data_IF_986661328918
#
_entry.id   IF_986661328918
#
_cell.length_a   1.000
_cell.length_b   1.000
_cell.length_c   1.000
_cell.angle_alpha   90.00
_cell.angle_beta   90.00
_cell.angle_gamma   90.00
#
_symmetry.space_group_name_H-M   'P 1'
#
loop_
_entity.id
_entity.type
_entity.pdbx_description
1 polymer ?
#
# COMPACT_ATOMS: atom_id res chain seq x y z
N UNK A 1 -22.07 -29.94 -19.85
CA UNK A 1 -21.31 -29.14 -19.62
C UNK A 1 -20.77 -29.15 -19.09
N UNK A 2 -20.44 -29.20 -18.85
CA UNK A 2 -19.96 -29.06 -18.05
C UNK A 2 -19.77 -27.88 -17.24
N UNK A 3 -19.40 -28.34 -16.69
CA UNK A 3 -20.08 -27.45 -15.57
C UNK A 3 -18.86 -27.06 -15.52
N UNK A 4 -18.25 -26.18 -15.74
CA UNK A 4 -17.34 -25.11 -16.10
C UNK A 4 -17.69 -24.60 -14.70
N UNK A 5 -16.71 -24.57 -13.62
CA UNK A 5 -16.59 -23.56 -13.01
C UNK A 5 -16.62 -22.30 -13.29
N UNK A 6 -17.21 -21.37 -13.21
CA UNK A 6 -17.03 -20.01 -13.42
C UNK A 6 -15.96 -19.07 -13.35
N UNK A 7 -14.98 -19.28 -14.44
CA UNK A 7 -14.06 -18.75 -14.28
C UNK A 7 -14.20 -17.09 -14.09
N UNK A 8 -13.86 -16.89 -13.49
CA UNK A 8 -13.53 -14.56 -13.51
C UNK A 8 -13.02 -14.37 -14.23
N UNK A 9 -13.78 -13.30 -15.36
CA UNK A 9 -13.24 -13.52 -16.49
C UNK A 9 -12.00 -11.79 -15.90
N UNK A 10 -10.92 -11.74 -16.80
CA UNK A 10 -10.14 -10.79 -16.46
C UNK A 10 -10.48 -9.66 -16.96
N UNK A 11 -11.62 -9.15 -17.27
CA UNK A 11 -11.99 -7.99 -16.83
C UNK A 11 -12.63 -7.56 -15.80
N UNK A 12 -13.31 -8.36 -15.26
CA UNK A 12 -13.87 -8.58 -13.74
C UNK A 12 -12.70 -8.21 -12.67
N UNK A 13 -11.72 -9.49 -12.92
CA UNK A 13 -10.54 -9.03 -11.63
C UNK A 13 -9.79 -7.75 -12.26
N UNK A 14 -9.72 -7.07 -13.02
CA UNK A 14 -9.38 -5.95 -13.39
C UNK A 14 -9.80 -4.93 -12.48
N UNK A 15 -11.28 -4.82 -12.31
CA UNK A 15 -12.04 -4.26 -12.00
C UNK A 15 -12.27 -4.34 -10.24
N UNK A 16 -11.54 -5.14 -10.19
CA UNK A 16 -11.31 -5.86 -8.80
C UNK A 16 -10.04 -5.10 -8.17
N UNK A 17 -9.33 -5.03 -8.90
CA UNK A 17 -7.96 -4.54 -8.75
C UNK A 17 -7.89 -2.85 -8.27
N UNK A 18 -8.98 -2.45 -8.63
CA UNK A 18 -9.12 -1.16 -8.26
C UNK A 18 -10.95 -0.64 -7.33
N UNK A 19 -11.06 -1.71 -6.70
CA UNK A 19 -12.05 -1.59 -5.64
C UNK A 19 -10.86 -1.21 -4.23
N UNK A 20 -12.43 -0.38 -3.34
CA UNK A 20 -12.07 0.47 -2.32
C UNK A 20 -11.77 -0.32 -1.19
N UNK A 21 -12.32 -1.81 -1.14
CA UNK A 21 -11.90 -2.94 -0.39
C UNK A 21 -11.20 -3.78 -0.41
N UNK A 22 -9.75 -3.43 0.67
CA UNK A 22 -8.50 -4.30 0.28
C UNK A 22 -8.12 -5.66 -0.02
N UNK A 23 -9.30 -6.54 0.59
CA UNK A 23 -9.64 -7.66 0.37
C UNK A 23 -10.32 -7.85 -1.04
N UNK A 24 -11.39 -7.37 -1.34
CA UNK A 24 -11.13 -7.64 -2.79
C UNK A 24 -10.39 -7.58 -4.08
N UNK A 25 -8.82 -6.21 -3.79
CA UNK A 25 -8.14 -6.28 -4.59
C UNK A 25 -7.31 -7.17 -4.01
N UNK A 26 -6.88 -7.76 -2.86
CA UNK A 26 -6.37 -8.95 -2.53
C UNK A 26 -6.90 -10.14 -3.40
N UNK A 27 -8.10 -10.32 -3.58
CA UNK A 27 -8.63 -11.75 -4.13
C UNK A 27 -8.25 -11.12 -6.15
N UNK A 28 -8.33 -9.91 -6.25
CA UNK A 28 -7.96 -10.19 -7.75
C UNK A 28 -6.73 -10.57 -8.11
N UNK A 29 -5.55 -9.53 -7.08
CA UNK A 29 -4.31 -10.39 -7.29
C UNK A 29 -4.16 -11.78 -6.97
N UNK A 30 -4.35 -12.47 -6.59
CA UNK A 30 -4.35 -14.07 -5.75
C UNK A 30 -5.11 -14.47 -7.70
N UNK A 31 -6.22 -14.10 -7.83
CA UNK A 31 -6.58 -14.32 -9.22
C UNK A 31 -5.44 -14.59 -10.44
N UNK A 32 -4.67 -13.44 -10.77
CA UNK A 32 -3.32 -13.41 -11.70
C UNK A 32 -2.43 -13.86 -11.36
N UNK A 33 -2.15 -14.40 -9.86
CA UNK A 33 -1.29 -15.44 -9.22
C UNK A 33 -1.50 -16.99 -9.71
N UNK A 34 -3.12 -17.45 -9.37
CA UNK A 34 -3.52 -18.59 -9.58
C UNK A 34 -3.47 -18.88 -11.43
N UNK A 35 -3.61 -18.07 -12.04
CA UNK A 35 -3.58 -18.18 -13.54
C UNK A 35 -2.28 -17.93 -14.42
N UNK A 36 -1.11 -17.56 -13.56
CA UNK A 36 0.17 -17.57 -13.90
C UNK A 36 0.36 -16.61 -14.84
N UNK A 37 -0.55 -15.07 -14.40
CA UNK A 37 -0.76 -14.06 -15.60
C UNK A 37 0.09 -13.21 -14.78
N UNK A 38 0.78 -12.37 -15.59
CA UNK A 38 1.04 -11.18 -14.84
C UNK A 38 0.59 -10.21 -14.31
N UNK A 39 0.71 -9.44 -13.12
CA UNK A 39 -0.22 -8.36 -13.06
C UNK A 39 0.03 -7.22 -13.60
N UNK A 40 -1.24 -6.87 -13.82
CA UNK A 40 -1.19 -5.44 -14.78
C UNK A 40 -0.81 -4.17 -14.48
N UNK A 41 0.15 -3.52 -14.90
CA UNK A 41 0.82 -2.30 -14.91
C UNK A 41 -0.76 -0.86 -14.95
N UNK A 42 -1.56 -1.21 -13.77
CA UNK A 42 -2.58 -0.24 -13.92
C UNK A 42 -1.93 0.98 -13.53
N UNK A 43 -1.24 1.20 -13.06
CA UNK A 43 -1.16 3.07 -12.63
C UNK A 43 0.25 2.76 -11.61
N UNK A 44 1.39 2.78 -11.96
CA UNK A 44 2.33 2.37 -10.57
C UNK A 44 2.55 3.91 -10.40
N UNK A 45 3.11 3.89 -8.99
CA UNK A 45 3.82 4.79 -8.30
C UNK A 45 5.01 4.90 -8.88
N UNK A 46 5.62 6.60 -9.71
CA UNK A 46 6.59 7.05 -10.09
C UNK A 46 7.59 7.53 -9.28
N UNK A 47 8.06 6.78 -8.56
CA UNK A 47 9.43 8.01 -7.35
C UNK A 47 10.00 8.59 -8.50
N UNK A 48 10.34 9.78 -7.71
CA UNK A 48 10.13 10.39 -6.59
C UNK A 48 8.46 10.52 -5.68
N UNK A 49 7.67 10.20 -4.85
CA UNK A 49 6.73 11.01 -4.82
C UNK A 49 6.14 10.80 -3.09
N UNK A 50 5.30 11.75 -2.88
CA UNK A 50 5.00 11.89 -1.30
C UNK A 50 3.67 10.86 -1.57
N UNK A 51 3.54 10.34 -0.43
CA UNK A 51 2.49 9.47 0.33
C UNK A 51 2.42 9.42 1.33
N UNK A 52 1.18 8.70 1.62
CA UNK A 52 0.25 8.83 2.84
C UNK A 52 0.14 7.70 3.84
N UNK A 53 0.64 7.87 4.91
CA UNK A 53 -0.04 6.31 6.00
C UNK A 53 -0.87 6.70 7.26
N UNK A 54 -2.02 6.16 7.35
CA UNK A 54 -2.60 6.36 8.07
C UNK A 54 -1.94 5.45 9.72
N UNK A 55 -2.16 6.17 10.68
CA UNK A 55 -1.11 5.86 12.17
C UNK A 55 -2.46 5.59 12.95
N UNK A 56 -2.20 5.35 14.11
CA UNK A 56 -3.17 5.07 15.53
C UNK A 56 -3.67 6.58 15.74
N UNK A 57 -4.71 7.05 15.95
CA UNK A 57 -5.63 8.17 16.06
C UNK A 57 -5.97 8.94 15.25
N UNK A 58 -5.86 8.35 14.05
CA UNK A 58 -6.23 9.10 12.74
C UNK A 58 -4.79 10.10 12.35
N UNK A 59 -4.07 9.83 12.94
CA UNK A 59 -2.50 10.55 12.67
C UNK A 59 -2.31 10.23 11.31
N UNK A 60 -2.04 10.97 10.29
CA UNK A 60 -1.58 10.58 8.94
C UNK A 60 -0.04 11.62 8.51
N UNK A 61 0.92 10.17 8.33
CA UNK A 61 2.54 10.62 8.13
C UNK A 61 2.57 10.60 7.12
N UNK A 62 3.26 11.41 6.39
CA UNK A 62 3.21 11.93 5.20
C UNK A 62 4.74 11.58 4.65
N UNK A 63 5.24 11.20 3.70
CA UNK A 63 6.33 10.39 3.50
C UNK A 63 6.74 10.61 2.44
N UNK A 64 8.22 10.09 1.45
CA UNK A 64 8.75 10.82 0.41
C UNK A 64 9.19 9.34 0.28
N UNK A 65 7.99 8.66 -1.41
CA UNK A 65 9.61 7.14 -1.57
C UNK A 65 10.69 7.96 -2.63
N UNK A 66 11.50 7.64 -2.58
CA UNK A 66 12.98 8.39 -3.04
C UNK A 66 12.80 7.38 -4.36
N UNK A 67 13.70 7.81 -5.60
CA UNK A 67 13.73 7.59 -6.90
C UNK A 67 14.19 6.05 -7.21
N UNK A 68 15.25 5.33 -5.73
CA UNK A 68 15.09 4.26 -5.93
C UNK A 68 15.06 3.23 -5.24
N UNK A 69 13.89 3.79 -4.68
CA UNK A 69 12.85 2.19 -3.86
C UNK A 69 12.11 1.66 -4.85
N UNK A 70 12.08 0.34 -4.44
CA UNK A 70 11.07 -0.77 -4.83
C UNK A 70 9.89 -0.54 -4.24
N UNK A 71 8.81 -0.66 -5.25
CA UNK A 71 7.47 -0.66 -5.21
C UNK A 71 6.83 -1.35 -5.35
N UNK A 72 5.64 -1.51 -4.15
CA UNK A 72 4.36 -2.64 -4.77
C UNK A 72 3.15 -1.88 -4.40
N UNK A 73 2.32 -2.02 -5.58
CA UNK A 73 0.96 -1.54 -5.51
C UNK A 73 0.53 -0.31 -6.47
N UNK A 74 -0.23 0.69 -6.46
CA UNK A 74 -0.87 0.96 -7.63
C UNK A 74 -1.53 2.40 -7.03
N UNK A 75 -2.37 3.76 -8.01
CA UNK A 75 -2.79 4.50 -7.27
C UNK A 75 -3.96 4.09 -6.92
N UNK A 76 -4.81 4.23 -5.87
CA UNK A 76 -6.32 3.85 -5.47
C UNK A 76 -6.53 2.06 -5.00
N UNK A 77 -4.95 1.93 -4.33
CA UNK A 77 -4.72 0.78 -3.75
C UNK A 77 -3.65 0.82 -2.82
N UNK A 78 -3.53 0.04 -1.47
CA UNK A 78 -2.61 -0.27 -0.17
C UNK A 78 -1.22 -0.16 -0.93
N UNK A 79 -0.37 0.11 -0.81
CA UNK A 79 1.01 -0.06 -1.35
C UNK A 79 1.81 -0.14 -0.84
N UNK A 80 3.18 -0.51 -0.85
CA UNK A 80 4.19 -0.84 0.13
C UNK A 80 5.54 -0.57 -0.77
N UNK A 81 6.45 -0.06 -0.35
CA UNK A 81 7.67 0.25 -0.34
C UNK A 81 8.55 -0.25 0.27
N UNK A 82 9.85 -0.47 0.08
CA UNK A 82 11.45 -0.43 0.48
C UNK A 82 12.58 0.39 1.35
N UNK A 83 11.60 1.67 0.59
CA UNK A 83 12.58 2.67 0.93
C UNK A 83 11.05 4.03 1.40
N UNK A 84 11.27 4.98 2.68
CA UNK A 84 10.72 5.92 2.32
C UNK A 84 11.15 7.14 3.34
N UNK A 85 11.14 8.36 3.06
CA UNK A 85 11.50 9.11 4.30
C UNK A 85 10.87 9.88 4.75
N UNK A 86 10.36 10.19 5.91
CA UNK A 86 9.33 11.24 6.66
C UNK A 86 9.23 12.08 6.80
N UNK A 87 8.67 13.08 5.87
CA UNK A 87 8.57 14.89 6.05
C UNK A 87 7.53 15.08 6.79
N UNK A 88 6.78 14.60 6.67
CA UNK A 88 5.85 15.43 7.95
C UNK A 88 4.51 14.68 8.62
N UNK A 89 4.31 14.94 9.52
CA UNK A 89 2.60 14.64 10.42
C UNK A 89 2.12 15.46 10.64
N UNK A 90 0.96 15.23 10.03
CA UNK A 90 -0.58 15.67 10.73
C UNK A 90 -1.39 14.69 11.36
N UNK A 91 -1.61 15.80 12.51
CA UNK A 91 -2.04 15.61 13.82
C UNK A 91 -1.76 14.89 14.47
N UNK A 92 -1.52 14.74 16.11
CA UNK A 92 -0.71 14.37 17.11
C UNK A 92 -1.20 12.91 18.06
N UNK A 93 -0.42 12.75 18.38
CA UNK A 93 -0.29 11.18 19.52
C UNK A 93 0.26 11.78 20.63
N UNK A 94 -0.75 11.91 21.96
CA UNK A 94 -0.62 11.90 23.26
C UNK A 94 0.51 13.48 23.42
N UNK A 95 -0.28 14.51 22.66
CA UNK A 95 0.21 15.79 22.18
C UNK A 95 1.65 15.91 21.34
N UNK A 96 2.00 14.69 21.16
CA UNK A 96 3.15 14.89 20.44
C UNK A 96 3.21 14.89 18.89
N UNK A 97 4.09 15.39 18.02
CA UNK A 97 3.73 14.99 16.29
C UNK A 97 4.62 13.72 15.94
N UNK A 98 3.93 12.50 16.27
CA UNK A 98 4.65 11.21 15.68
C UNK A 98 3.58 10.00 15.51
N UNK A 99 3.92 9.42 14.19
CA UNK A 99 2.96 8.39 14.18
C UNK A 99 3.41 7.40 14.52
N UNK A 100 2.06 6.56 15.37
CA UNK A 100 2.16 5.04 15.48
C UNK A 100 1.89 4.08 14.33
N UNK A 101 2.65 3.19 14.28
CA UNK A 101 1.93 2.03 13.78
C UNK A 101 0.66 1.76 14.06
N UNK A 102 -0.34 1.49 12.90
CA UNK A 102 -1.44 0.77 13.71
C UNK A 102 -1.33 -0.74 13.30
N UNK A 103 -0.37 -1.14 12.44
CA UNK A 103 0.02 -2.62 12.26
C UNK A 103 0.33 -3.00 13.81
N UNK A 104 1.74 -2.81 14.00
CA UNK A 104 2.20 -3.37 15.18
C UNK A 104 1.88 -2.28 17.06
N UNK A 105 1.37 -1.29 16.63
CA UNK A 105 1.22 -0.48 17.82
C UNK A 105 2.57 -0.12 18.45
N UNK A 106 3.63 -0.26 18.22
CA UNK A 106 5.28 0.16 18.53
C UNK A 106 6.19 0.81 17.72
N UNK A 107 5.50 0.56 16.30
CA UNK A 107 6.80 1.40 15.79
C UNK A 107 6.36 2.82 15.53
N UNK A 108 7.47 3.80 15.97
CA UNK A 108 6.95 5.24 15.55
C UNK A 108 7.51 5.73 14.50
N UNK A 109 7.19 6.54 14.47
CA UNK A 109 7.72 7.51 13.21
C UNK A 109 7.45 9.22 13.40
N UNK A 110 8.82 9.38 12.94
CA UNK A 110 9.29 11.03 13.49
C UNK A 110 9.59 11.58 12.10
N UNK A 111 9.56 12.96 12.29
CA UNK A 111 9.80 13.91 10.73
C UNK A 111 11.48 13.72 10.85
N UNK A 112 11.77 13.15 9.86
CA UNK A 112 13.19 13.26 9.16
C UNK A 112 13.53 11.46 9.19
N UNK A 113 13.01 10.74 9.81
CA UNK A 113 12.85 8.85 9.90
C UNK A 113 12.98 8.61 8.10
N UNK A 114 14.18 8.03 8.13
CA UNK A 114 14.56 7.34 7.22
C UNK A 114 13.95 5.76 7.30
N UNK A 115 13.48 5.23 6.64
CA UNK A 115 12.87 3.94 6.49
C UNK A 115 13.25 3.05 5.44
N UNK A 116 13.86 1.89 6.31
CA UNK A 116 14.76 0.93 5.29
C UNK A 116 14.11 -0.26 5.62
N UNK A 117 13.56 -1.47 3.96
CA UNK A 117 13.34 -2.09 4.71
C UNK A 117 13.78 -3.38 4.12
N UNK A 118 14.43 -4.42 4.62
CA UNK A 118 15.98 -5.41 4.34
C UNK A 118 15.46 -6.43 3.57
N UNK A 119 13.75 -6.94 3.80
CA UNK A 119 13.46 -8.27 3.48
C UNK A 119 12.04 -7.95 2.49
N UNK A 120 12.51 -6.32 2.04
CA UNK A 120 10.82 -6.53 1.02
C UNK A 120 10.82 -7.65 0.20
N UNK A 121 9.56 -7.55 0.02
CA UNK A 121 9.04 -8.74 -0.61
C UNK A 121 8.19 -8.60 -1.98
N UNK A 122 9.00 -8.90 -2.60
CA UNK A 122 8.69 -8.36 -4.27
C UNK A 122 7.11 -9.13 -5.22
N UNK A 123 6.84 -9.86 -3.98
CA UNK A 123 5.44 -10.39 -4.55
C UNK A 123 4.19 -9.42 -4.54
N UNK A 124 3.01 -9.79 -4.54
CA UNK A 124 1.83 -9.09 -5.32
C UNK A 124 0.87 -8.87 -4.18
N UNK A 125 1.47 -9.36 -2.73
CA UNK A 125 0.44 -9.07 -1.67
C UNK A 125 0.33 -7.89 -1.11
N UNK A 126 -0.71 -7.28 -0.89
CA UNK A 126 -0.75 -5.79 -0.26
C UNK A 126 -0.15 -5.71 1.36
N UNK A 127 -0.86 -7.44 1.94
CA UNK A 127 -0.34 -6.56 3.34
C UNK A 127 1.02 -7.71 3.63
N UNK A 128 2.43 -7.74 2.90
CA UNK A 128 3.29 -8.21 2.74
C UNK A 128 4.75 -7.29 3.62
N UNK A 129 5.94 -7.18 3.58
CA UNK A 129 6.72 -6.54 4.71
C UNK A 129 6.99 -5.54 3.15
N UNK A 130 7.36 -3.94 3.95
CA UNK A 130 7.56 -2.61 3.58
C UNK A 130 7.04 -1.72 4.12
N UNK A 131 7.09 -0.11 3.71
CA UNK A 131 6.37 0.85 4.37
C UNK A 131 4.92 0.64 3.84
N UNK A 132 4.13 0.64 4.35
CA UNK A 132 2.84 0.43 3.75
C UNK A 132 2.25 1.64 4.18
N UNK A 133 1.12 2.65 2.45
CA UNK A 133 1.08 3.36 2.75
C UNK A 133 0.08 3.52 1.67
N UNK A 134 -0.57 5.10 1.41
CA UNK A 134 -1.41 5.15 -0.27
C UNK A 134 -1.13 6.33 -0.89
N UNK A 135 -1.27 6.87 -1.73
CA UNK A 135 -0.76 7.31 -2.60
C UNK A 135 -1.54 8.64 -2.19
N UNK A 136 -3.06 8.48 -1.97
CA UNK A 136 -3.49 10.19 -1.27
C UNK A 136 -3.32 10.32 0.02
N UNK A 137 -3.59 11.22 0.35
CA UNK A 137 -4.13 11.80 1.62
C UNK A 137 -6.00 11.19 2.01
N UNK A 138 -6.70 11.31 0.92
CA UNK A 138 -7.79 11.01 1.03
C UNK A 138 -7.95 9.31 1.29
N UNK A 139 -7.47 8.51 0.30
CA UNK A 139 -7.14 7.57 0.87
C UNK A 139 -6.64 7.07 2.13
N UNK A 140 -5.55 7.63 2.55
CA UNK A 140 -5.29 6.90 4.03
C UNK A 140 -6.09 7.58 5.02
N UNK A 141 -7.16 8.60 4.79
CA UNK A 141 -7.80 8.93 6.13
C UNK A 141 -9.09 7.99 5.99
N UNK A 142 -9.52 7.49 4.90
CA UNK A 142 -10.64 6.26 4.72
C UNK A 142 -10.35 5.26 4.82
N UNK A 143 -8.87 4.72 5.01
CA UNK A 143 -8.40 3.39 5.45
C UNK A 143 -9.14 3.23 6.84
#
# INVERSE_FOLDING_TARGET
MKNKKKQLSLEIIEKWLKDSDWRVRAAAMNQYKNKGIELPVIRTIEPPETVYKKCVGGVIVCALIPKDAQVRGAVGQKCRADKAMITEIIGTFAGEPIGISSWDKKTTYYVGDEILVADFDLGYEECSTGFHFFCTKEEAESY
#
